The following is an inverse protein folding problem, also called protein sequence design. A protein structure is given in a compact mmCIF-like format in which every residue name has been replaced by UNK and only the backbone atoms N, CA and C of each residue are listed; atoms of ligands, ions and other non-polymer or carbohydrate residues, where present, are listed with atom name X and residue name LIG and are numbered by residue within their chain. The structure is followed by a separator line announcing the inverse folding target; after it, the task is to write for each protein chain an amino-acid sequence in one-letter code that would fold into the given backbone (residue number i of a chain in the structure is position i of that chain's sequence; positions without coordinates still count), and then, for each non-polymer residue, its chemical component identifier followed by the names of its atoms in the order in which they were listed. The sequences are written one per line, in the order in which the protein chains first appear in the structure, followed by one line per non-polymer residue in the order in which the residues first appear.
data_IF_491702249270
#
_entry.id   IF_491702249270
#
_cell.length_a   1.000
_cell.length_b   1.000
_cell.length_c   1.000
_cell.angle_alpha   90.00
_cell.angle_beta   90.00
_cell.angle_gamma   90.00
#
_symmetry.space_group_name_H-M   'P 1'
#
loop_
_entity.id
_entity.type
_entity.pdbx_description
1 polymer ?
#
# COMPACT_ATOMS: atom_id res chain seq x y z
N UNK A 1 1.03 -5.01 -18.72
CA UNK A 1 0.42 -4.75 -17.74
C UNK A 1 -1.17 -3.75 -18.42
N UNK A 2 -1.88 -4.09 -18.15
CA UNK A 2 -2.98 -3.09 -18.65
C UNK A 2 -3.07 -1.61 -17.95
N UNK A 3 -3.07 -0.48 -18.78
CA UNK A 3 -2.78 0.73 -18.52
C UNK A 3 -4.06 1.54 -17.83
N UNK A 4 -5.14 0.99 -17.79
CA UNK A 4 -6.08 1.20 -17.61
C UNK A 4 -6.65 1.01 -15.86
N UNK A 5 -5.63 0.18 -15.71
CA UNK A 5 -5.71 0.39 -13.93
C UNK A 5 -5.11 1.28 -13.66
N UNK A 6 -4.53 2.24 -13.94
CA UNK A 6 -4.30 3.54 -13.15
C UNK A 6 -5.03 4.21 -13.87
N UNK A 7 -5.59 4.35 -12.68
CA UNK A 7 -7.49 5.83 -12.61
C UNK A 7 -7.00 7.39 -11.47
N UNK A 8 -7.62 7.84 -10.95
CA UNK A 8 -7.16 9.27 -10.95
C UNK A 8 -6.75 8.82 -9.21
N UNK A 9 -7.73 8.13 -8.35
CA UNK A 9 -7.57 8.13 -7.62
C UNK A 9 -6.61 6.76 -6.66
N UNK A 10 -6.52 5.61 -7.57
CA UNK A 10 -5.44 4.30 -6.90
C UNK A 10 -5.31 3.68 -7.98
N UNK A 11 -4.58 2.35 -8.13
CA UNK A 11 -4.28 1.28 -8.99
C UNK A 11 -5.66 0.19 -8.56
N UNK A 12 -6.55 -0.29 -9.54
CA UNK A 12 -7.73 -0.71 -9.88
C UNK A 12 -8.40 -1.63 -10.64
N UNK A 13 -8.29 -2.91 -11.14
CA UNK A 13 -8.77 -3.67 -11.76
C UNK A 13 -9.34 -5.03 -11.57
N UNK A 14 -9.69 -5.87 -12.14
CA UNK A 14 -10.75 -7.58 -11.88
C UNK A 14 -9.15 -8.35 -11.48
N UNK A 15 -9.42 -8.79 -10.87
CA UNK A 15 -8.29 -10.11 -10.56
C UNK A 15 -8.74 -11.38 -11.14
N UNK A 16 -8.27 -12.17 -11.92
CA UNK A 16 -6.71 -12.03 -11.70
C UNK A 16 -6.47 -11.04 -13.52
N UNK A 17 -7.80 -10.92 -14.41
CA UNK A 17 -7.27 -10.79 -15.62
C UNK A 17 -6.60 -9.46 -15.85
N UNK A 18 -6.98 -8.19 -15.21
CA UNK A 18 -6.42 -6.48 -15.21
C UNK A 18 -4.93 -6.59 -13.86
N UNK A 19 -5.17 -7.14 -12.83
CA UNK A 19 -4.33 -7.25 -11.36
C UNK A 19 -3.92 -8.77 -11.46
N UNK A 20 -3.12 -9.17 -11.02
CA UNK A 20 -1.96 -10.57 -11.12
C UNK A 20 -1.28 -9.86 -10.31
N UNK A 21 -0.84 -11.40 -9.53
CA UNK A 21 0.54 -11.33 -9.21
C UNK A 21 2.21 -10.46 -9.63
N UNK A 22 1.82 -10.64 -10.66
CA UNK A 22 3.26 -9.96 -12.13
C UNK A 22 2.73 -8.77 -11.85
N UNK A 23 1.54 -8.30 -11.77
CA UNK A 23 1.27 -7.07 -11.45
C UNK A 23 1.90 -6.11 -10.29
N UNK A 24 1.34 -6.97 -9.28
CA UNK A 24 1.48 -6.59 -7.95
C UNK A 24 3.33 -6.72 -7.65
N UNK A 25 3.75 -7.44 -8.01
CA UNK A 25 5.35 -8.05 -7.89
C UNK A 25 5.72 -6.46 -8.46
N UNK A 26 5.31 -6.06 -9.91
CA UNK A 26 5.85 -5.15 -10.84
C UNK A 26 5.48 -3.52 -10.57
N UNK A 27 3.83 -3.18 -9.54
CA UNK A 27 3.89 -1.82 -8.64
C UNK A 27 4.98 -2.10 -7.51
N UNK A 28 5.45 -3.34 -7.09
CA UNK A 28 6.20 -3.22 -5.92
C UNK A 28 7.70 -2.70 -6.09
N UNK A 29 7.65 -3.40 -6.97
CA UNK A 29 9.23 -2.83 -7.73
C UNK A 29 9.35 -1.35 -8.10
N UNK A 30 8.52 -1.00 -9.00
CA UNK A 30 8.14 0.66 -8.74
C UNK A 30 8.32 1.31 -7.98
N UNK A 31 7.30 0.85 -6.75
CA UNK A 31 7.05 1.86 -5.54
C UNK A 31 8.09 1.68 -4.96
N UNK A 32 9.37 0.59 -4.19
CA UNK A 32 10.04 0.94 -3.47
C UNK A 32 11.41 1.46 -4.01
N UNK A 33 11.33 1.50 -5.40
CA UNK A 33 12.48 2.80 -6.36
C UNK A 33 11.99 4.11 -6.52
N UNK A 34 10.64 3.87 -6.68
CA UNK A 34 10.00 5.49 -6.60
C UNK A 34 10.03 5.91 -5.35
N UNK A 35 10.15 5.82 -4.85
CA UNK A 35 10.15 6.59 -3.13
C UNK A 35 11.43 6.52 -2.37
N UNK A 36 12.42 5.29 -2.92
CA UNK A 36 14.02 6.20 -2.87
C UNK A 36 14.18 7.04 -3.92
N UNK A 37 14.25 7.03 -4.93
CA UNK A 37 14.82 7.98 -5.96
C UNK A 37 13.94 9.49 -5.71
N UNK A 38 12.68 9.52 -5.68
CA UNK A 38 11.54 10.86 -5.59
C UNK A 38 11.48 11.11 -4.14
N UNK A 39 11.83 10.44 -3.20
CA UNK A 39 10.96 11.41 -2.22
C UNK A 39 12.44 10.77 -1.02
N UNK A 40 13.58 10.07 -1.17
CA UNK A 40 14.47 9.88 -0.59
C UNK A 40 14.35 8.77 1.23
N UNK A 41 13.32 8.07 1.11
CA UNK A 41 13.02 7.07 1.88
C UNK A 41 12.64 5.84 1.62
N UNK A 42 13.33 4.98 2.62
CA UNK A 42 13.92 3.88 2.13
C UNK A 42 13.18 2.86 3.06
N UNK A 43 12.34 3.03 3.38
CA UNK A 43 10.78 2.20 4.03
C UNK A 43 9.46 2.53 3.97
N UNK A 44 9.17 1.49 3.87
CA UNK A 44 7.11 1.96 3.71
C UNK A 44 6.37 0.99 4.34
N UNK A 45 4.92 1.08 4.58
CA UNK A 45 3.78 0.19 5.18
C UNK A 45 3.20 -0.09 4.01
N UNK A 46 3.04 -1.65 4.34
CA UNK A 46 1.96 -2.04 3.64
C UNK A 46 0.63 -3.26 4.53
N UNK A 47 -0.21 -2.86 4.00
CA UNK A 47 -1.55 -3.55 4.60
C UNK A 47 -2.50 -4.24 3.32
N UNK A 48 -3.60 -4.90 3.87
CA UNK A 48 -4.43 -5.91 3.13
C UNK A 48 -5.74 -5.47 3.31
N UNK A 49 -6.86 -5.29 2.49
CA UNK A 49 -8.08 -6.11 3.13
C UNK A 49 -8.33 -7.74 2.60
N UNK A 50 -9.75 -8.05 3.23
CA UNK A 50 -9.64 -9.48 3.59
C UNK A 50 -10.37 -10.26 2.00
N UNK A 51 -9.98 -8.98 1.09
CA UNK A 51 -10.47 -10.00 -0.26
C UNK A 51 -10.14 -11.47 -0.51
N UNK A 52 -10.52 -12.20 -1.20
CA UNK A 52 -9.38 -13.54 -1.39
C UNK A 52 -8.28 -13.34 -2.30
N UNK A 53 -7.95 -12.26 -2.82
CA UNK A 53 -6.53 -12.25 -3.61
C UNK A 53 -5.69 -11.48 -2.99
N UNK A 54 -6.30 -10.66 -1.99
CA UNK A 54 -5.41 -9.74 -1.47
C UNK A 54 -4.13 -10.13 -0.46
N UNK A 55 -4.34 -11.52 -0.40
CA UNK A 55 -2.93 -12.26 0.58
C UNK A 55 -1.74 -12.92 -0.76
N UNK A 56 -2.35 -12.82 -1.77
CA UNK A 56 -0.93 -12.93 -3.05
C UNK A 56 -0.63 -11.69 -3.15
N UNK A 57 -1.44 -10.87 -3.83
CA UNK A 57 -0.93 -10.06 -4.25
C UNK A 57 0.00 -8.96 -3.31
N UNK A 58 -0.77 -9.00 -1.75
CA UNK A 58 0.20 -8.16 -0.97
C UNK A 58 1.88 -9.16 -0.65
N UNK A 59 1.73 -10.12 -0.90
CA UNK A 59 3.03 -10.74 -0.81
C UNK A 59 3.68 -10.80 -2.09
N UNK A 60 3.54 -10.31 -3.06
CA UNK A 60 4.60 -10.08 -4.44
C UNK A 60 4.95 -8.83 -4.27
N UNK A 61 3.88 -7.58 -3.82
CA UNK A 61 4.15 -6.29 -3.74
C UNK A 61 5.37 -6.26 -2.48
N UNK A 62 4.91 -7.09 -2.01
CA UNK A 62 5.91 -6.93 -0.56
C UNK A 62 7.75 -7.27 -1.52
N UNK A 63 7.28 -8.83 -1.95
CA UNK A 63 8.64 -8.88 -2.46
C UNK A 63 9.13 -8.15 -3.84
N UNK A 64 8.79 -7.53 -4.38
CA UNK A 64 9.02 -6.22 -5.13
C UNK A 64 9.47 -5.18 -5.27
N UNK A 65 8.80 -4.76 -3.13
CA UNK A 65 8.98 -3.33 -2.88
C UNK A 65 10.39 -3.50 -2.28
N UNK A 66 11.43 -5.31 -1.69
CA UNK A 66 12.21 -5.22 -0.80
C UNK A 66 13.17 -5.32 -1.94
N UNK A 67 12.89 -6.18 -3.18
CA UNK A 67 13.89 -6.53 -4.11
C UNK A 67 14.31 -4.99 -5.29
N UNK A 68 13.90 -4.10 -4.31
CA UNK A 68 13.93 -2.72 -4.80
C UNK A 68 15.17 -1.96 -3.96
N UNK A 69 15.29 -2.65 -2.72
CA UNK A 69 16.26 -2.02 -1.83
C UNK A 69 15.38 -1.45 -0.27
N UNK A 70 14.00 -1.55 -0.29
CA UNK A 70 13.33 -0.55 0.60
C UNK A 70 12.95 -1.94 1.60
N UNK A 71 12.62 -1.25 2.85
CA UNK A 71 12.42 -2.02 3.88
C UNK A 71 10.70 -2.03 3.93
N UNK A 72 10.12 -2.98 4.56
CA UNK A 72 8.51 -3.10 4.55
C UNK A 72 8.11 -3.38 6.06
N UNK A 73 7.13 -2.63 6.32
CA UNK A 73 6.45 -3.01 7.72
C UNK A 73 5.40 -3.34 7.02
N UNK A 74 4.90 -4.85 7.06
CA UNK A 74 3.78 -5.08 6.69
C UNK A 74 2.21 -5.24 8.64
N UNK A 75 1.45 -5.05 8.23
CA UNK A 75 0.72 -4.57 8.94
C UNK A 75 -0.42 -5.65 8.53
N UNK A 76 0.06 -7.00 7.97
CA UNK A 76 -1.09 -7.79 7.54
C UNK A 76 -2.65 -7.59 7.18
N UNK A 77 -3.51 -8.38 7.67
CA UNK A 77 -4.94 -8.26 7.73
C UNK A 77 -5.59 -7.12 8.33
N UNK A 78 -5.62 -5.78 7.95
CA UNK A 78 -6.24 -4.74 8.48
C UNK A 78 -7.16 -3.80 7.56
N UNK A 79 -7.74 -2.89 8.60
CA UNK A 79 -8.84 -1.78 7.67
C UNK A 79 -7.92 -0.83 7.18
N UNK A 80 -8.90 0.10 5.99
CA UNK A 80 -7.66 1.23 5.54
C UNK A 80 -8.07 2.36 6.81
N UNK A 81 -8.20 2.97 7.52
CA UNK A 81 -8.41 3.62 8.72
C UNK A 81 -7.18 2.92 10.00
N UNK A 82 -7.06 1.28 10.40
CA UNK A 82 -6.05 0.93 10.83
C UNK A 82 -4.96 0.55 9.96
N UNK A 83 -4.75 0.88 8.39
CA UNK A 83 -3.45 0.89 7.92
C UNK A 83 -3.35 1.95 7.71
N UNK A 84 -3.88 3.31 8.24
CA UNK A 84 -3.25 4.51 8.31
C UNK A 84 -2.69 5.05 9.56
N UNK A 85 -3.50 3.96 10.69
CA UNK A 85 -3.54 4.60 12.05
C UNK A 85 -1.85 3.56 12.69
N UNK A 86 -2.04 2.21 12.07
CA UNK A 86 -0.51 1.75 11.98
C UNK A 86 0.60 2.52 11.26
N UNK A 87 0.76 3.25 9.98
CA UNK A 87 1.78 4.66 9.67
C UNK A 87 2.11 4.81 10.51
N UNK A 88 1.24 5.55 11.00
CA UNK A 88 1.63 6.92 12.04
C UNK A 88 2.23 5.79 13.38
N UNK A 89 1.91 4.59 13.59
CA UNK A 89 1.95 4.60 15.14
C UNK A 89 3.71 3.94 14.96
N UNK A 90 3.86 3.10 13.51
CA UNK A 90 5.14 2.80 13.13
C UNK A 90 6.31 3.91 12.74
N UNK A 91 6.12 5.25 12.48
CA UNK A 91 6.55 6.47 12.62
C UNK A 91 6.95 6.04 10.99
N UNK A 92 5.82 5.72 10.14
CA UNK A 92 5.99 5.53 8.28
C UNK A 92 4.98 6.79 7.74
N UNK A 93 5.44 7.31 7.00
CA UNK A 93 4.42 8.49 6.58
C UNK A 93 3.71 7.80 5.08
N UNK A 94 4.03 6.53 4.76
CA UNK A 94 3.76 6.37 3.18
C UNK A 94 3.97 5.22 3.31
N UNK A 95 2.99 4.18 2.05
CA UNK A 95 2.80 2.78 1.70
C UNK A 95 1.82 2.93 0.67
N UNK A 96 1.44 1.47 1.25
CA UNK A 96 0.20 0.80 0.10
C UNK A 96 -0.88 0.13 0.90
N UNK A 97 -1.78 0.03 0.59
CA UNK A 97 -3.16 -0.48 1.11
C UNK A 97 -3.35 -1.67 0.15
N UNK A 98 -3.77 -3.00 -0.21
CA UNK A 98 -3.87 -3.88 -0.90
C UNK A 98 -5.74 -3.98 -0.67
N UNK A 99 -6.19 -3.62 -1.45
CA UNK A 99 -7.91 -2.84 -1.11
C UNK A 99 -8.22 -2.27 -2.89
N UNK A 100 -9.70 -3.00 -3.47
CA UNK A 100 -10.58 -2.26 -4.56
C UNK A 100 -11.28 -1.86 -3.43
N UNK A 101 -11.30 -1.27 -2.25
CA UNK A 101 -12.60 -0.52 -1.33
C UNK A 101 -13.81 -1.14 -1.44
N UNK A 102 -14.80 -0.64 -2.16
CA UNK A 102 -16.51 -1.07 -2.44
C UNK A 102 -16.69 -1.21 -3.76
N UNK A 103 -15.76 -2.24 -4.52
CA UNK A 103 -15.62 -2.82 -5.58
C UNK A 103 -16.58 -3.56 -5.65
N UNK A 104 -16.62 -4.59 -6.55
CA UNK A 104 -16.83 -6.23 -6.60
C UNK A 104 -15.90 -7.03 -6.07
N UNK A 105 -16.00 -8.11 -5.63
CA UNK A 105 -15.29 -8.76 -5.01
C UNK A 105 -14.38 -9.23 -5.95
N UNK A 106 -14.73 -9.15 -7.04
CA UNK A 106 -13.97 -9.75 -8.31
C UNK A 106 -12.65 -8.75 -8.35
N UNK A 107 -13.04 -7.52 -7.85
CA UNK A 107 -11.66 -6.63 -7.77
C UNK A 107 -10.48 -6.57 -7.25
N UNK A 108 -9.28 -6.19 -7.18
CA UNK A 108 -8.73 -5.82 -6.49
C UNK A 108 -7.65 -4.68 -6.35
N UNK A 109 -6.89 -4.18 -5.56
CA UNK A 109 -6.17 -2.65 -6.47
C UNK A 109 -5.12 -2.57 -5.07
N UNK A 110 -4.84 -1.01 -5.52
CA UNK A 110 -3.52 -0.62 -4.66
C UNK A 110 -3.84 0.86 -4.35
N UNK A 111 -3.89 1.62 -2.94
CA UNK A 111 -4.01 2.77 -2.98
C UNK A 111 -3.01 2.65 -2.09
N UNK A 112 -1.49 4.34 -3.00
CA UNK A 112 -0.54 4.25 -2.36
C UNK A 112 -0.52 5.85 -2.05
N UNK A 113 0.64 6.15 -1.20
CA UNK A 113 0.56 7.39 -1.08
C UNK A 113 2.46 7.64 -1.19
N UNK A 114 2.28 9.14 -1.69
CA UNK A 114 3.52 9.26 -2.04
C UNK A 114 4.52 10.68 -1.42
N UNK A 115 3.82 11.28 -0.26
CA UNK A 115 4.11 12.94 -0.31
C UNK A 115 3.58 12.82 1.21
N UNK A 116 2.19 11.72 1.74
CA UNK A 116 1.97 11.85 3.24
C UNK A 116 1.11 10.77 3.46
N UNK A 117 0.21 10.49 4.60
CA UNK A 117 -0.41 9.89 5.25
C UNK A 117 -2.14 10.62 4.07
N UNK A 118 -2.21 9.52 3.01
CA UNK A 118 -3.28 9.52 2.40
C UNK A 118 -2.77 9.23 0.76
N UNK A 119 -4.08 8.87 0.17
CA UNK A 119 -3.95 8.22 -0.98
C UNK A 119 -3.39 9.35 -1.81
N UNK A 120 -2.48 8.85 -2.91
CA UNK A 120 -1.72 9.60 -4.36
C UNK A 120 -2.87 9.94 -5.43
N UNK A 121 -3.28 10.74 -5.85
CA UNK A 121 -4.73 11.57 -6.60
C UNK A 121 -3.88 12.30 -7.89
N UNK A 122 -4.52 12.29 -8.73
CA UNK A 122 -4.80 12.86 -10.21
C UNK A 122 -2.96 12.11 -10.56
N UNK A 123 -2.32 14.25 -10.62
CA UNK A 123 -0.70 14.16 -11.28
C UNK A 123 -0.14 12.84 -10.58
N UNK A 124 -0.46 12.70 -9.29
CA UNK A 124 0.71 11.76 -8.44
C UNK A 124 0.38 10.32 -9.03
N UNK A 125 -0.49 10.19 -9.25
CA UNK A 125 -1.19 8.32 -10.09
C UNK A 125 -0.54 8.44 -11.14
N UNK A 126 -0.46 9.64 -11.97
CA UNK A 126 -0.04 9.26 -13.61
C UNK A 126 1.31 9.47 -13.22
N UNK A 127 2.21 10.09 -12.70
CA UNK A 127 3.52 10.43 -12.41
C UNK A 127 4.25 8.92 -12.14
N UNK A 128 3.49 8.53 -11.20
CA UNK A 128 4.10 6.79 -10.59
C UNK A 128 3.66 6.03 -12.09
N UNK A 129 2.64 6.22 -12.47
CA UNK A 129 2.38 5.13 -14.15
C UNK A 129 3.96 5.27 -14.91
N UNK A 130 3.81 6.81 -15.31
CA UNK A 130 4.87 6.83 -16.26
C UNK A 130 6.06 6.60 -15.73
N UNK A 131 6.39 6.66 -14.31
CA UNK A 131 7.88 6.04 -14.05
C UNK A 131 7.35 4.24 -13.63
N UNK A 132 6.81 3.93 -13.29
CA UNK A 132 6.49 2.28 -13.62
C UNK A 132 6.55 2.11 -15.26
N UNK A 133 6.29 2.99 -16.30
CA UNK A 133 6.10 2.09 -17.56
C UNK A 133 7.68 2.34 -17.70
N UNK A 134 8.49 3.40 -17.14
CA UNK A 134 9.78 3.43 -18.04
C UNK A 134 10.80 2.45 -17.37
N UNK A 135 10.33 1.41 -16.38
CA UNK A 135 10.71 -0.02 -15.95
C UNK A 135 12.33 0.18 -15.31
N UNK A 136 12.71 1.11 -14.93
CA UNK A 136 14.30 1.39 -14.60
C UNK A 136 13.99 1.34 -12.95
N UNK A 137 13.51 0.22 -12.72
CA UNK A 137 13.68 -0.14 -10.64
C UNK A 137 15.10 -0.41 -10.49
N UNK A 138 15.63 0.57 -9.14
CA UNK A 138 16.35 -0.20 -8.18
C UNK A 138 16.36 -1.85 -7.95
N UNK A 139 17.50 -2.10 -7.61
CA UNK A 139 17.74 -3.74 -6.83
C UNK A 139 18.64 -3.11 -5.91
N UNK A 140 17.77 -4.31 -5.30
CA UNK A 140 18.94 -4.24 -3.50
C UNK A 140 18.30 -5.53 -2.63
N UNK A 141 18.41 -5.45 -0.97
CA UNK A 141 17.62 -6.12 -0.28
C UNK A 141 16.76 -5.45 0.74
N UNK A 142 15.93 -5.31 0.71
CA UNK A 142 14.99 -4.97 1.95
C UNK A 142 14.87 -5.64 2.73
N UNK A 143 14.13 -5.47 4.08
CA UNK A 143 14.15 -6.35 5.09
C UNK A 143 12.78 -6.33 5.57
N UNK A 144 11.71 -7.65 5.21
CA UNK A 144 10.28 -7.24 6.23
C UNK A 144 10.30 -7.42 7.68
N UNK A 145 9.67 -6.10 8.01
CA UNK A 145 9.05 -6.36 10.16
C UNK A 145 8.09 -6.47 9.41
N UNK A 146 7.05 -6.82 10.66
CA UNK A 146 5.88 -7.28 10.99
C UNK A 146 5.21 -5.83 11.99
N UNK A 147 4.04 -5.51 12.16
CA UNK A 147 3.79 -4.78 13.10
C UNK A 147 2.15 -4.75 13.02
N UNK A 148 1.43 -5.51 14.47
CA UNK A 148 -0.65 -5.53 14.63
C UNK A 148 -0.59 -4.35 14.65
N UNK A 149 -1.35 -3.48 14.44
CA UNK A 149 -1.81 -1.80 15.28
C UNK A 149 -3.24 -2.29 15.44
N UNK A 150 -3.60 -3.47 15.48
CA UNK A 150 -5.00 -3.42 15.97
C UNK A 150 -5.39 -3.23 17.35
N UNK A 151 -4.78 -3.83 18.65
CA UNK A 151 -4.95 -3.56 19.88
C UNK A 151 -4.24 -1.92 20.30
N UNK A 152 -3.77 -1.42 19.69
CA UNK A 152 -3.23 -0.04 19.57
C UNK A 152 -4.49 0.99 18.95
N UNK A 153 -5.08 0.66 17.90
CA UNK A 153 -6.38 1.12 16.79
C UNK A 153 -7.29 1.20 18.13
N UNK A 154 -7.88 0.03 18.57
CA UNK A 154 -9.01 -0.31 19.47
C UNK A 154 -9.13 0.58 20.77
N UNK A 155 -7.74 0.90 21.37
CA UNK A 155 -7.44 1.40 22.44
C UNK A 155 -7.75 2.57 22.74
N UNK A 156 -7.04 2.98 20.77
CA UNK A 156 -7.36 4.60 20.55
C UNK A 156 -8.76 5.47 20.83
N UNK A 157 -9.92 4.14 19.73
CA UNK A 157 -10.97 4.41 19.85
C UNK A 157 -11.97 4.32 20.92
N UNK A 158 -11.72 3.55 21.95
CA UNK A 158 -12.43 3.53 23.31
C UNK A 158 -12.10 4.42 24.18
N UNK A 159 -10.86 5.02 24.12
CA UNK A 159 -10.77 6.38 25.14
C UNK A 159 -11.36 7.65 24.33
N UNK A 160 -11.44 7.30 22.69
CA UNK A 160 -11.94 8.76 22.04
C UNK A 160 -13.74 8.52 22.59
N UNK A 161 -14.17 7.19 22.46
CA UNK A 161 -15.71 6.86 22.75
C UNK A 161 -16.34 7.17 24.48
N UNK A 162 -14.78 6.79 25.56
CA UNK A 162 -15.66 7.00 26.55
C UNK A 162 -15.40 8.49 27.17
N UNK A 163 -14.70 9.53 26.57
CA UNK A 163 -15.13 11.48 26.70
C UNK A 163 -16.17 11.46 25.99
N UNK A 164 -17.04 11.25 24.81
CA UNK A 164 -18.39 11.72 24.89
C UNK A 164 -19.55 10.86 25.76
N UNK A 165 -19.05 9.67 26.79
CA UNK A 165 -20.45 9.91 27.65
C UNK A 165 -19.96 9.80 28.89
N UNK A 166 -19.27 11.08 29.05
CA UNK A 166 -18.89 12.26 29.88
C UNK A 166 -19.57 13.43 30.18
N UNK A 167 -19.67 13.65 28.80
CA UNK A 167 -20.35 15.30 28.90
C UNK A 167 -21.75 15.31 28.72
#
# INVERSE_FOLDING_TARGET
MDLKIFREYDIRGEYPTQIDEEVAYTIGRSYGSYIQEKLNRKICGVGRDNRLSSPSLAKELIRGITESGCDVIDFGLVTTPMYFFGCLKANVIIGIMVTASHNPKDDNGFKFSVDHLGNARGKQVYDFKDYTLAGNFLSGNGNVSEFDPRDYYKSFINIRFIIYDLI
#
